data_IF_265214497881
#
_entry.id   IF_265214497881
#
_cell.length_a   1.000
_cell.length_b   1.000
_cell.length_c   1.000
_cell.angle_alpha   90.00
_cell.angle_beta   90.00
_cell.angle_gamma   90.00
#
_symmetry.space_group_name_H-M   'P 1'
#
loop_
_entity.id
_entity.type
_entity.pdbx_description
1 polymer ?
#
# COMPACT_ATOMS: atom_id res chain seq x y z
N UNK A 1 -4.80 -36.00 -58.01
CA UNK A 1 -6.01 -37.06 -56.96
C UNK A 1 -5.45 -37.08 -56.20
N UNK A 2 -5.35 -36.32 -54.69
CA UNK A 2 -5.45 -36.89 -53.37
C UNK A 2 -5.88 -36.16 -52.37
N UNK A 3 -7.10 -36.10 -52.05
CA UNK A 3 -7.47 -35.21 -50.73
C UNK A 3 -6.97 -35.85 -49.60
N UNK A 4 -6.12 -35.11 -48.63
CA UNK A 4 -6.13 -35.33 -47.20
C UNK A 4 -7.13 -34.71 -46.46
N UNK A 5 -7.91 -35.24 -45.65
CA UNK A 5 -9.03 -34.47 -44.72
C UNK A 5 -8.20 -34.36 -43.68
N UNK A 6 -8.32 -33.22 -43.09
CA UNK A 6 -7.51 -32.38 -41.85
C UNK A 6 -8.51 -32.53 -40.95
N UNK A 7 -9.11 -33.67 -40.02
CA UNK A 7 -9.96 -33.59 -38.74
C UNK A 7 -9.56 -33.10 -37.61
N UNK A 8 -10.08 -31.84 -37.76
CA UNK A 8 -10.02 -30.59 -36.73
C UNK A 8 -10.86 -31.11 -35.29
N UNK A 9 -10.02 -32.07 -34.12
CA UNK A 9 -10.81 -32.02 -32.89
C UNK A 9 -11.12 -31.22 -32.00
N UNK A 10 -12.25 -30.56 -31.95
CA UNK A 10 -12.24 -29.88 -31.15
C UNK A 10 -12.62 -29.93 -29.90
N UNK A 11 -11.55 -29.91 -28.89
CA UNK A 11 -11.70 -30.29 -27.83
C UNK A 11 -11.91 -28.96 -26.52
N UNK A 12 -13.37 -29.36 -26.60
CA UNK A 12 -13.83 -28.42 -25.17
C UNK A 12 -13.96 -28.52 -24.19
N UNK A 13 -12.64 -27.58 -23.58
CA UNK A 13 -12.05 -28.05 -22.38
C UNK A 13 -13.34 -27.00 -21.14
N UNK A 14 -14.20 -27.77 -20.48
CA UNK A 14 -14.42 -27.82 -19.94
C UNK A 14 -13.94 -27.06 -18.53
N UNK A 15 -13.44 -26.24 -18.41
CA UNK A 15 -12.97 -25.12 -17.49
C UNK A 15 -14.09 -25.19 -16.55
N UNK A 16 -13.81 -26.08 -14.85
CA UNK A 16 -14.66 -25.35 -13.65
C UNK A 16 -14.47 -24.39 -13.31
N UNK A 17 -16.04 -23.53 -13.48
CA UNK A 17 -15.96 -22.14 -12.87
C UNK A 17 -15.34 -22.21 -11.56
N UNK A 18 -14.31 -21.46 -11.23
CA UNK A 18 -14.04 -20.97 -10.02
C UNK A 18 -15.09 -20.46 -9.27
N UNK A 19 -15.67 -20.88 -8.25
CA UNK A 19 -17.23 -19.70 -7.73
C UNK A 19 -16.17 -18.91 -7.01
N UNK A 20 -16.21 -17.55 -7.69
CA UNK A 20 -15.22 -16.60 -6.93
C UNK A 20 -16.53 -16.13 -6.01
N UNK A 21 -16.13 -16.12 -4.75
CA UNK A 21 -16.82 -15.57 -3.91
C UNK A 21 -17.23 -14.13 -4.57
N UNK A 22 -18.97 -14.10 -4.26
CA UNK A 22 -19.85 -12.51 -5.17
C UNK A 22 -19.28 -11.57 -4.03
N UNK A 23 -17.82 -10.76 -5.07
CA UNK A 23 -17.09 -9.86 -4.53
C UNK A 23 -18.21 -8.38 -4.49
N UNK A 24 -19.52 -8.38 -4.85
CA UNK A 24 -20.75 -7.12 -4.35
C UNK A 24 -21.14 -7.31 -3.39
N UNK A 25 -20.99 -6.05 -2.59
CA UNK A 25 -21.98 -6.11 -1.61
C UNK A 25 -23.35 -5.43 -2.21
N UNK A 26 -24.06 -6.31 -1.36
CA UNK A 26 -25.65 -6.42 -1.86
C UNK A 26 -26.12 -4.76 -1.00
N UNK A 27 -27.42 -4.26 -1.28
CA UNK A 27 -27.76 -3.26 -0.54
C UNK A 27 -28.36 -3.42 0.58
N UNK A 28 -27.53 -3.35 1.87
CA UNK A 28 -28.13 -3.51 3.07
C UNK A 28 -27.36 -4.78 3.81
N UNK A 29 -26.23 -5.51 3.39
CA UNK A 29 -25.63 -6.23 3.71
C UNK A 29 -24.75 -6.11 4.67
N UNK A 30 -24.86 -6.80 5.72
CA UNK A 30 -23.99 -6.53 6.89
C UNK A 30 -22.30 -7.69 6.82
N UNK A 31 -21.86 -6.14 6.81
CA UNK A 31 -19.98 -6.49 7.03
C UNK A 31 -19.72 -6.66 8.01
N UNK A 32 -18.96 -8.04 8.29
CA UNK A 32 -17.96 -8.26 9.13
C UNK A 32 -16.80 -7.98 8.61
N UNK A 33 -15.54 -7.54 9.70
CA UNK A 33 -14.08 -7.41 9.92
C UNK A 33 -13.52 -7.78 8.92
N UNK A 34 -13.95 -9.52 8.34
CA UNK A 34 -13.05 -10.28 8.10
C UNK A 34 -13.56 -10.42 6.31
N UNK A 35 -15.04 -9.89 6.16
CA UNK A 35 -15.61 -9.81 4.53
C UNK A 35 -14.96 -8.50 4.33
N UNK A 36 -15.01 -7.40 4.92
CA UNK A 36 -14.25 -5.99 4.20
C UNK A 36 -12.67 -6.13 4.14
N UNK A 37 -12.39 -7.16 4.90
CA UNK A 37 -10.67 -7.84 4.75
C UNK A 37 -10.19 -8.23 2.99
N UNK A 38 -11.24 -9.35 3.31
CA UNK A 38 -11.47 -9.86 2.11
C UNK A 38 -11.89 -9.25 0.31
N UNK A 39 -12.48 -8.37 0.87
CA UNK A 39 -13.24 -7.24 -0.26
C UNK A 39 -12.03 -6.35 -0.81
N UNK A 40 -10.89 -6.05 0.75
CA UNK A 40 -9.83 -5.01 0.47
C UNK A 40 -9.06 -5.89 -0.57
N UNK A 41 -8.49 -7.12 0.05
CA UNK A 41 -7.55 -7.93 -0.91
C UNK A 41 -8.10 -8.26 -2.03
N UNK A 42 -8.99 -8.69 -2.30
CA UNK A 42 -8.93 -8.71 -4.24
C UNK A 42 -9.51 -7.88 -4.67
N UNK A 43 -9.75 -6.22 -4.13
CA UNK A 43 -9.63 -5.39 -5.42
C UNK A 43 -9.48 -3.84 -5.00
N UNK A 44 -8.88 -3.91 -4.31
CA UNK A 44 -8.03 -2.33 -3.60
C UNK A 44 -6.93 -2.02 -4.71
N UNK A 45 -7.24 -0.65 -5.27
CA UNK A 45 -6.01 -0.24 -5.96
C UNK A 45 -4.75 -0.95 -6.13
N UNK A 46 -3.97 0.13 -4.89
CA UNK A 46 -2.92 0.07 -4.28
C UNK A 46 -2.45 -1.01 -4.57
N UNK A 47 -3.19 -2.44 -3.98
CA UNK A 47 -2.25 -3.75 -4.05
C UNK A 47 -2.34 -4.06 -5.48
N UNK A 48 -3.52 -3.93 -6.50
CA UNK A 48 -3.35 -4.27 -7.79
C UNK A 48 -1.98 -3.71 -8.70
N UNK A 49 -2.08 -2.10 -8.27
CA UNK A 49 -0.55 -0.96 -8.56
C UNK A 49 0.69 -2.22 -8.31
N UNK A 50 1.07 -2.78 -7.07
CA UNK A 50 1.78 -3.51 -6.90
C UNK A 50 1.88 -4.73 -6.84
N UNK A 51 0.88 -5.43 -7.83
CA UNK A 51 0.79 -6.86 -8.38
C UNK A 51 1.73 -6.61 -9.60
N UNK A 52 1.34 -5.37 -10.19
CA UNK A 52 1.87 -5.02 -11.39
C UNK A 52 3.16 -4.74 -11.49
N UNK A 53 3.50 -3.91 -10.24
CA UNK A 53 4.94 -3.82 -9.95
C UNK A 53 5.59 -4.68 -10.06
N UNK A 54 5.36 -6.01 -9.21
CA UNK A 54 5.89 -7.38 -9.38
C UNK A 54 5.78 -7.90 -10.63
N UNK A 55 4.92 -7.90 -11.49
CA UNK A 55 5.04 -8.07 -12.73
C UNK A 55 5.45 -7.82 -13.80
N UNK A 56 6.02 -6.47 -13.48
CA UNK A 56 7.11 -5.45 -14.51
C UNK A 56 8.29 -5.68 -14.25
N UNK A 57 8.53 -6.65 -12.77
CA UNK A 57 9.59 -6.96 -12.59
C UNK A 57 10.62 -8.16 -12.90
N UNK A 58 8.93 -9.03 -13.30
CA UNK A 58 9.33 -10.32 -13.57
C UNK A 58 9.80 -10.29 -15.31
N UNK A 59 8.72 -9.17 -16.06
CA UNK A 59 9.89 -9.04 -17.20
C UNK A 59 10.49 -8.00 -18.23
N UNK A 60 11.51 -7.62 -16.68
CA UNK A 60 12.96 -7.16 -16.06
C UNK A 60 13.82 -8.31 -16.59
N UNK A 61 13.24 -9.26 -15.64
CA UNK A 61 14.15 -10.26 -15.66
C UNK A 61 14.04 -11.33 -17.10
N UNK A 62 13.25 -11.40 -17.94
CA UNK A 62 13.01 -11.66 -18.95
C UNK A 62 14.00 -10.67 -20.06
N UNK A 63 13.98 -9.03 -19.88
CA UNK A 63 14.75 -8.61 -20.47
C UNK A 63 16.19 -8.34 -20.39
N UNK A 64 16.94 -8.95 -19.11
CA UNK A 64 18.04 -9.59 -18.93
C UNK A 64 18.22 -10.62 -19.40
N UNK A 65 17.53 -11.42 -19.30
CA UNK A 65 18.03 -13.01 -20.28
C UNK A 65 17.72 -13.09 -21.42
N UNK A 66 17.59 -11.91 -22.52
CA UNK A 66 17.70 -11.72 -23.41
C UNK A 66 19.40 -11.54 -24.52
N UNK A 67 20.04 -11.63 -23.25
CA UNK A 67 21.52 -11.31 -23.61
C UNK A 67 22.46 -12.78 -23.57
N UNK A 68 21.06 -13.55 -23.10
CA UNK A 68 21.64 -14.84 -23.30
C UNK A 68 21.21 -15.77 -24.92
N UNK A 69 20.73 -15.23 -25.70
CA UNK A 69 19.57 -15.03 -26.63
C UNK A 69 20.67 -14.47 -28.32
N UNK A 70 20.54 -14.95 -29.39
CA UNK A 70 21.07 -14.31 -30.87
C UNK A 70 20.16 -12.76 -30.50
N UNK A 71 21.00 -12.05 -31.08
CA UNK A 71 20.11 -10.66 -31.52
C UNK A 71 20.09 -10.60 -33.05
N UNK A 72 19.05 -10.58 -33.49
CA UNK A 72 18.86 -10.50 -34.98
C UNK A 72 18.17 -9.27 -35.33
N UNK A 73 18.82 -8.67 -36.61
CA UNK A 73 18.44 -6.85 -37.08
C UNK A 73 18.54 -6.89 -38.54
N UNK A 74 17.36 -5.90 -38.73
CA UNK A 74 17.57 -5.90 -40.14
C UNK A 74 18.15 -4.49 -40.57
N UNK A 75 18.78 -4.07 -41.48
CA UNK A 75 18.81 -2.68 -41.78
C UNK A 75 18.41 -2.58 -43.48
N UNK A 76 17.96 -1.69 -43.78
CA UNK A 76 17.97 -1.01 -45.29
C UNK A 76 18.04 0.02 -45.42
N UNK A 77 19.20 0.77 -46.44
CA UNK A 77 19.38 2.55 -46.68
C UNK A 77 19.55 2.59 -47.83
N UNK A 78 19.32 3.20 -48.01
CA UNK A 78 19.49 4.68 -49.36
C UNK A 78 20.63 5.58 -49.17
N UNK A 79 21.40 5.93 -49.89
CA UNK A 79 22.61 7.23 -49.54
C UNK A 79 22.36 7.54 -50.64
N UNK A 80 22.96 9.09 -51.38
CA UNK A 80 23.17 9.80 -52.72
C UNK A 80 24.55 10.46 -51.94
N UNK A 81 25.42 10.49 -52.68
CA UNK A 81 26.57 11.30 -52.28
C UNK A 81 27.01 11.71 -53.26
N UNK A 82 27.41 13.43 -53.38
CA UNK A 82 27.94 14.50 -54.25
C UNK A 82 29.32 14.81 -53.61
N UNK A 83 30.63 14.12 -54.20
CA UNK A 83 31.64 14.57 -53.27
C UNK A 83 32.29 15.65 -53.74
N UNK A 84 31.72 16.28 -54.83
CA UNK A 84 32.23 18.21 -55.04
C UNK A 84 32.25 19.14 -54.28
N UNK A 85 32.14 18.92 -52.97
CA UNK A 85 32.41 19.66 -51.91
C UNK A 85 33.24 19.90 -50.95
N UNK A 86 34.20 18.74 -51.21
CA UNK A 86 36.01 18.25 -50.65
C UNK A 86 36.51 18.75 -51.30
N UNK A 87 36.99 20.34 -50.77
CA UNK A 87 37.86 21.25 -51.46
C UNK A 87 39.57 20.61 -52.03
N UNK A 88 40.04 20.36 -53.22
CA UNK A 88 41.58 20.07 -53.73
C UNK A 88 42.08 18.82 -53.51
N UNK A 89 41.99 19.10 -54.67
CA UNK A 89 43.17 18.58 -56.02
C UNK A 89 42.82 18.64 -57.57
N UNK A 90 43.28 19.13 -58.42
CA UNK A 90 42.46 19.27 -59.47
C UNK A 90 42.26 17.79 -60.55
N UNK A 91 41.29 17.37 -60.94
CA UNK A 91 40.85 16.80 -62.07
C UNK A 91 39.77 15.08 -61.97
N UNK A 92 39.16 15.22 -60.88
CA UNK A 92 38.08 14.16 -60.48
C UNK A 92 37.13 15.01 -60.85
N UNK A 93 35.82 15.05 -61.65
CA UNK A 93 34.95 15.06 -61.32
C UNK A 93 34.03 14.14 -61.05
N UNK A 94 33.89 13.81 -59.46
CA UNK A 94 33.05 12.51 -59.45
C UNK A 94 31.56 12.79 -59.61
N UNK A 95 31.21 12.02 -60.38
CA UNK A 95 29.28 12.01 -60.77
C UNK A 95 28.77 11.90 -58.92
N UNK A 96 27.84 12.44 -58.99
CA UNK A 96 26.67 12.02 -58.01
C UNK A 96 26.74 10.52 -58.33
N UNK A 97 26.68 9.53 -56.26
CA UNK A 97 26.62 8.20 -56.57
C UNK A 97 25.68 7.91 -55.85
N UNK A 98 24.52 6.64 -56.41
CA UNK A 98 23.85 6.61 -55.75
C UNK A 98 24.19 4.91 -54.80
N UNK A 99 23.79 4.88 -53.77
CA UNK A 99 23.92 3.71 -52.77
C UNK A 99 22.93 2.79 -52.19
N UNK A 100 22.90 1.95 -52.69
CA UNK A 100 21.63 0.84 -51.91
C UNK A 100 22.29 0.26 -50.93
N UNK A 101 21.75 -0.29 -49.99
CA UNK A 101 22.16 -1.18 -48.82
C UNK A 101 21.12 -1.97 -48.28
N UNK A 102 21.04 -3.56 -47.95
CA UNK A 102 20.16 -4.49 -47.15
C UNK A 102 21.07 -5.11 -46.58
N UNK A 103 20.74 -5.14 -44.81
CA UNK A 103 21.91 -6.11 -44.24
C UNK A 103 20.88 -6.60 -43.05
N UNK A 104 20.97 -8.32 -42.75
CA UNK A 104 20.70 -8.64 -42.01
C UNK A 104 22.16 -9.01 -41.09
N UNK A 105 21.50 -8.66 -39.60
CA UNK A 105 22.94 -9.08 -38.70
C UNK A 105 22.58 -10.00 -37.53
N UNK A 106 23.37 -10.75 -37.05
CA UNK A 106 23.38 -11.77 -35.71
C UNK A 106 24.45 -11.42 -35.11
N UNK A 107 24.09 -10.98 -33.73
CA UNK A 107 25.26 -10.77 -32.69
C UNK A 107 24.52 -11.76 -31.92
N UNK A 108 26.09 -12.45 -31.07
CA UNK A 108 25.78 -13.31 -29.93
C UNK A 108 26.42 -13.01 -28.43
N UNK A 109 26.19 -12.66 -27.54
CA UNK A 109 27.33 -12.98 -26.33
C UNK A 109 27.45 -14.28 -26.31
N UNK A 110 28.89 -15.00 -26.48
CA UNK A 110 29.15 -16.36 -26.42
C UNK A 110 29.36 -16.56 -25.01
N UNK A 111 30.21 -15.52 -24.61
CA UNK A 111 31.39 -16.01 -23.08
C UNK A 111 31.48 -13.95 -22.62
N UNK A 112 30.70 -14.06 -21.33
CA UNK A 112 30.92 -13.04 -20.56
C UNK A 112 31.23 -12.99 -19.46
N UNK A 113 32.23 -14.03 -19.14
CA UNK A 113 32.93 -14.01 -17.49
C UNK A 113 31.62 -13.98 -16.70
N UNK A 114 30.52 -14.20 -17.12
CA UNK A 114 29.44 -14.26 -16.09
C UNK A 114 28.50 -12.89 -15.93
N UNK A 115 28.71 -11.35 -16.50
CA UNK A 115 28.42 -10.28 -16.79
C UNK A 115 26.69 -10.40 -16.73
N UNK A 116 26.42 -11.16 -17.82
CA UNK A 116 25.18 -11.28 -18.02
C UNK A 116 24.24 -11.92 -16.86
N UNK A 117 24.84 -12.86 -16.33
CA UNK A 117 24.27 -13.68 -15.04
C UNK A 117 24.20 -12.54 -14.08
N UNK A 118 25.37 -11.86 -13.53
CA UNK A 118 25.29 -10.73 -12.49
C UNK A 118 24.09 -10.12 -12.70
N UNK A 119 24.10 -9.94 -14.35
CA UNK A 119 22.84 -8.56 -14.41
C UNK A 119 20.92 -9.65 -14.40
N UNK A 120 21.05 -10.83 -14.80
CA UNK A 120 20.19 -11.27 -14.45
C UNK A 120 19.57 -11.32 -12.95
N UNK A 121 20.93 -12.05 -11.97
CA UNK A 121 20.85 -12.22 -10.33
C UNK A 121 20.25 -10.53 -9.78
N UNK A 122 20.83 -9.48 -10.60
CA UNK A 122 20.37 -8.20 -9.61
C UNK A 122 18.73 -8.19 -9.98
N UNK A 123 18.46 -8.35 -11.50
CA UNK A 123 16.88 -7.91 -11.47
C UNK A 123 15.57 -9.58 -10.82
N UNK A 124 16.38 -10.47 -10.70
CA UNK A 124 15.93 -11.12 -9.65
C UNK A 124 15.87 -10.46 -8.48
N UNK A 125 16.72 -10.03 -7.44
CA UNK A 125 16.64 -9.65 -6.17
C UNK A 125 15.85 -8.37 -6.01
N UNK A 126 15.93 -7.48 -7.20
CA UNK A 126 15.15 -6.18 -7.19
C UNK A 126 13.80 -6.71 -7.51
N UNK A 127 13.11 -7.68 -8.12
CA UNK A 127 11.83 -8.63 -7.72
C UNK A 127 11.29 -8.95 -6.82
N UNK A 128 12.32 -9.55 -6.37
CA UNK A 128 11.84 -9.99 -5.22
C UNK A 128 11.76 -8.76 -3.78
N UNK A 129 12.30 -7.94 -3.61
CA UNK A 129 12.17 -6.80 -3.03
C UNK A 129 11.21 -6.02 -3.74
N UNK A 130 10.56 -5.98 -4.84
CA UNK A 130 9.08 -5.83 -5.32
C UNK A 130 8.09 -6.51 -4.58
N UNK A 131 8.29 -8.07 -5.05
CA UNK A 131 7.62 -8.90 -4.23
C UNK A 131 7.23 -8.55 -2.28
N UNK A 132 8.30 -8.14 -1.81
CA UNK A 132 8.36 -8.03 -0.48
C UNK A 132 7.77 -6.63 -0.01
N UNK A 133 7.62 -5.52 -0.85
CA UNK A 133 6.98 -4.21 -0.86
C UNK A 133 5.32 -4.23 -1.53
N UNK A 134 5.32 -5.42 -2.02
CA UNK A 134 3.80 -6.10 -2.57
C UNK A 134 2.94 -6.38 -1.00
N UNK A 135 3.72 -7.06 -0.46
CA UNK A 135 3.20 -7.63 0.99
C UNK A 135 3.03 -6.10 2.13
N UNK A 136 3.76 -5.49 2.23
CA UNK A 136 4.03 -4.00 3.08
C UNK A 136 3.06 -3.15 2.29
N UNK A 137 2.60 -3.17 1.25
CA UNK A 137 1.13 -2.51 0.74
C UNK A 137 0.34 -3.22 1.74
N UNK A 138 -0.28 -4.77 1.40
CA UNK A 138 -0.88 -5.71 2.36
C UNK A 138 -1.45 -5.29 3.55
N UNK A 139 -0.03 -5.37 4.35
CA UNK A 139 -0.06 -5.15 5.68
C UNK A 139 -1.18 -3.67 5.62
N UNK A 140 -0.54 -2.59 4.93
CA UNK A 140 -0.75 -1.29 5.31
C UNK A 140 -2.02 -1.26 4.67
N UNK A 141 -2.94 -1.94 4.10
CA UNK A 141 -4.52 -2.30 3.64
C UNK A 141 -5.06 -2.51 4.56
N UNK A 142 -4.57 -4.05 5.05
CA UNK A 142 -5.12 -4.69 6.05
C UNK A 142 -5.83 -3.36 7.37
N UNK A 143 -4.35 -2.97 8.15
CA UNK A 143 -4.31 -1.62 9.25
C UNK A 143 -5.46 -0.96 8.34
N UNK A 144 -5.41 -0.51 7.45
CA UNK A 144 -6.37 0.91 7.24
C UNK A 144 -7.60 0.57 6.89
N UNK A 145 -8.26 -0.89 6.33
CA UNK A 145 -9.61 -1.19 6.72
C UNK A 145 -9.70 -1.57 8.35
N UNK A 146 -8.73 -2.27 9.06
CA UNK A 146 -8.98 -2.25 10.52
C UNK A 146 -9.54 -1.16 11.36
N UNK A 147 -9.13 -0.22 10.72
CA UNK A 147 -8.75 1.30 11.87
C UNK A 147 -9.93 1.90 11.40
N UNK A 148 -10.32 1.96 9.86
CA UNK A 148 -11.68 2.40 9.55
C UNK A 148 -12.57 1.62 9.92
N UNK A 149 -13.06 0.35 10.30
CA UNK A 149 -13.92 -0.53 10.44
C UNK A 149 -13.78 0.34 12.18
N UNK A 150 -13.27 0.19 13.06
CA UNK A 150 -13.28 0.50 14.51
C UNK A 150 -13.74 1.94 14.21
N UNK A 151 -13.49 2.93 13.71
CA UNK A 151 -13.64 4.04 14.03
C UNK A 151 -15.13 3.93 13.32
N UNK A 152 -15.33 3.77 12.80
CA UNK A 152 -17.10 3.52 11.93
C UNK A 152 -17.81 3.07 13.27
N UNK A 153 -17.29 2.18 14.04
CA UNK A 153 -18.43 1.65 14.62
C UNK A 153 -18.42 2.33 16.14
N UNK A 154 -16.88 3.06 16.26
CA UNK A 154 -16.81 4.33 17.47
C UNK A 154 -17.98 5.04 17.22
N UNK A 155 -17.98 5.73 16.17
CA UNK A 155 -18.83 6.73 15.44
C UNK A 155 -20.81 6.83 15.63
N UNK A 156 -20.69 4.98 15.50
CA UNK A 156 -22.30 5.00 15.59
C UNK A 156 -22.32 4.75 17.15
N UNK A 157 -21.81 4.19 17.94
CA UNK A 157 -21.61 3.96 19.13
C UNK A 157 -21.62 5.32 20.30
N UNK A 158 -20.84 6.56 19.20
CA UNK A 158 -21.13 8.19 20.21
C UNK A 158 -22.34 8.60 19.34
N UNK A 159 -22.81 8.37 18.28
CA UNK A 159 -24.38 8.74 17.80
C UNK A 159 -25.28 8.42 18.62
N UNK A 160 -24.97 7.07 19.12
CA UNK A 160 -26.18 6.42 20.13
C UNK A 160 -26.42 7.22 21.30
N UNK A 161 -25.23 7.83 22.10
CA UNK A 161 -24.76 7.87 23.03
C UNK A 161 -25.50 9.67 23.35
N UNK A 162 -25.02 10.38 21.94
CA UNK A 162 -25.73 11.62 21.85
C UNK A 162 -27.12 11.77 21.33
N UNK A 163 -27.52 10.49 21.05
CA UNK A 163 -28.91 10.96 20.95
C UNK A 163 -30.05 10.25 22.10
N UNK A 164 -29.41 9.23 22.58
CA UNK A 164 -29.67 9.17 24.67
C UNK A 164 -29.52 10.24 25.21
N UNK A 165 -28.78 11.23 25.28
CA UNK A 165 -28.48 12.65 25.77
C UNK A 165 -29.69 13.56 25.25
N UNK A 166 -29.75 13.55 24.09
CA UNK A 166 -30.90 14.63 23.96
C UNK A 166 -32.06 14.18 24.26
N UNK A 167 -32.82 12.87 24.19
CA UNK A 167 -33.81 12.52 25.27
C UNK A 167 -34.00 12.69 26.51
N UNK A 168 -32.01 12.97 27.09
CA UNK A 168 -32.10 13.21 28.72
C UNK A 168 -32.43 14.58 28.49
N UNK A 169 -31.87 15.06 28.11
CA UNK A 169 -32.80 16.91 27.88
C UNK A 169 -33.96 17.13 28.26
N UNK A 170 -34.51 16.26 26.83
CA UNK A 170 -35.74 16.66 26.56
C UNK A 170 -36.87 16.05 27.99
N UNK A 171 -36.71 15.09 28.64
CA UNK A 171 -37.27 14.60 29.64
C UNK A 171 -36.51 15.96 30.79
N UNK A 172 -35.86 16.81 31.09
CA UNK A 172 -35.50 17.75 32.06
C UNK A 172 -36.20 18.94 31.63
N UNK A 173 -36.41 19.04 30.30
CA UNK A 173 -36.73 20.34 29.68
C UNK A 173 -38.79 19.89 30.50
N UNK A 174 -39.15 18.78 30.13
CA UNK A 174 -40.24 18.54 30.03
C UNK A 174 -40.60 18.64 32.02
N UNK A 175 -39.93 18.32 32.74
CA UNK A 175 -39.95 18.55 34.28
C UNK A 175 -40.22 19.93 34.41
N UNK A 176 -38.95 20.92 34.23
CA UNK A 176 -39.02 21.78 34.30
C UNK A 176 -40.41 23.08 33.75
N UNK A 177 -40.72 22.07 33.08
CA UNK A 177 -41.91 23.24 32.48
C UNK A 177 -42.96 22.82 33.10
N UNK A 178 -43.06 21.52 33.84
CA UNK A 178 -44.39 21.10 34.67
C UNK A 178 -43.80 21.89 35.96
N UNK A 179 -43.05 21.88 36.46
CA UNK A 179 -42.69 22.86 37.66
C UNK A 179 -42.87 24.09 37.79
N UNK A 180 -42.77 24.98 36.79
CA UNK A 180 -43.29 26.07 36.12
C UNK A 180 -44.90 26.32 35.90
N UNK A 181 -44.83 25.50 35.41
CA UNK A 181 -46.55 25.34 35.30
C UNK A 181 -47.43 25.69 36.27
N UNK A 182 -46.88 24.94 37.85
CA UNK A 182 -47.49 24.62 39.16
C UNK A 182 -47.10 25.38 39.75
N UNK A 183 -46.47 26.47 39.69
CA UNK A 183 -45.42 27.74 40.33
C UNK A 183 -44.45 27.32 40.92
N UNK A 184 -44.00 26.32 41.25
CA UNK A 184 -42.95 25.67 41.90
C UNK A 184 -41.82 26.24 41.98
N UNK A 185 -41.15 26.29 40.01
CA UNK A 185 -39.92 27.03 40.08
C UNK A 185 -39.78 27.90 39.17
N UNK A 186 -38.92 28.68 38.72
CA UNK A 186 -39.00 30.09 38.47
C UNK A 186 -38.59 29.38 36.28
N UNK A 187 -39.15 30.52 35.81
CA UNK A 187 -38.88 30.61 34.21
C UNK A 187 -37.71 30.29 33.38
N UNK A 188 -36.39 31.00 34.64
CA UNK A 188 -34.84 30.48 34.37
C UNK A 188 -34.95 28.93 33.71
N UNK A 189 -35.52 28.32 35.08
CA UNK A 189 -35.27 26.54 34.51
C UNK A 189 -35.31 26.01 33.52
N UNK A 190 -36.48 26.84 32.50
CA UNK A 190 -37.15 26.52 31.75
C UNK A 190 -36.35 26.83 30.96
N UNK A 191 -36.04 27.98 30.60
CA UNK A 191 -34.91 28.69 29.34
C UNK A 191 -33.64 27.89 29.29
N UNK A 192 -33.37 27.57 30.69
CA UNK A 192 -31.73 26.84 30.96
C UNK A 192 -31.82 25.18 30.36
N UNK A 193 -32.90 24.74 30.31
CA UNK A 193 -33.26 23.48 29.74
C UNK A 193 -33.06 23.73 28.75
N UNK A 194 -33.87 24.53 28.05
CA UNK A 194 -34.66 24.92 26.51
C UNK A 194 -32.90 25.11 25.63
N UNK A 195 -31.33 25.67 26.45
CA UNK A 195 -30.74 26.16 25.94
C UNK A 195 -29.66 24.54 26.12
N UNK A 196 -29.59 23.98 27.12
CA UNK A 196 -29.21 22.75 27.15
C UNK A 196 -29.66 21.77 26.00
N UNK A 197 -30.69 21.17 26.07
CA UNK A 197 -31.48 20.82 24.98
C UNK A 197 -30.86 20.98 23.96
N UNK A 198 -31.04 22.67 23.22
CA UNK A 198 -30.57 23.23 22.04
C UNK A 198 -28.73 22.57 21.53
N UNK A 199 -28.26 22.75 22.74
CA UNK A 199 -26.64 22.22 22.84
C UNK A 199 -26.43 20.62 22.51
N UNK A 200 -27.39 19.60 22.86
CA UNK A 200 -27.66 18.57 22.78
C UNK A 200 -27.76 17.86 21.25
N UNK A 201 -28.43 18.87 20.88
CA UNK A 201 -29.22 18.42 19.27
C UNK A 201 -28.05 18.86 18.72
N UNK A 202 -27.64 19.70 18.92
CA UNK A 202 -26.02 20.44 18.17
C UNK A 202 -24.81 19.20 17.74
N UNK A 203 -24.95 19.02 19.15
CA UNK A 203 -24.31 17.59 19.46
C UNK A 203 -24.35 16.16 18.51
N UNK A 204 -25.68 15.86 18.51
CA UNK A 204 -26.41 14.83 18.16
C UNK A 204 -25.86 15.06 16.30
N UNK A 205 -26.05 16.24 15.75
CA UNK A 205 -25.68 16.73 14.14
C UNK A 205 -24.49 16.30 14.16
N UNK A 206 -23.60 16.85 14.98
CA UNK A 206 -22.10 16.61 14.67
C UNK A 206 -21.91 14.86 14.62
N UNK A 207 -22.75 14.63 15.29
CA UNK A 207 -22.31 12.78 15.71
C UNK A 207 -22.61 11.99 14.36
N UNK A 208 -23.47 12.67 14.01
CA UNK A 208 -24.20 11.94 12.65
C UNK A 208 -23.45 12.71 11.70
N UNK A 209 -22.90 13.49 11.50
CA UNK A 209 -22.06 13.92 10.34
C UNK A 209 -20.37 12.79 10.39
N UNK A 210 -20.20 13.01 11.51
CA UNK A 210 -18.79 12.19 12.09
C UNK A 210 -19.40 10.53 11.53
N UNK A 211 -20.33 9.67 11.86
CA UNK A 211 -20.62 8.43 11.23
C UNK A 211 -20.82 8.53 9.85
N UNK A 212 -21.43 9.71 9.58
CA UNK A 212 -21.42 9.74 7.84
C UNK A 212 -20.12 9.67 6.94
N UNK A 213 -19.02 10.58 7.59
CA UNK A 213 -18.07 10.84 6.87
C UNK A 213 -17.07 9.19 7.41
N UNK A 214 -17.48 8.90 8.76
CA UNK A 214 -16.84 7.03 9.03
C UNK A 214 -17.47 5.68 7.92
N UNK A 215 -18.52 6.47 7.77
CA UNK A 215 -18.54 5.18 6.45
C UNK A 215 -17.90 5.61 5.03
N UNK A 216 -17.70 6.51 4.51
CA UNK A 216 -17.14 7.31 3.30
C UNK A 216 -15.51 6.70 3.65
N UNK A 217 -15.00 7.00 4.65
CA UNK A 217 -13.58 6.48 5.30
C UNK A 217 -13.65 4.90 4.33
N UNK A 218 -14.77 3.92 5.14
CA UNK A 218 -14.43 2.81 5.46
C UNK A 218 -14.62 2.54 3.98
N UNK A 219 -15.95 2.44 3.06
CA UNK A 219 -15.91 2.53 1.54
C UNK A 219 -14.75 2.89 1.00
N UNK A 220 -13.85 4.05 1.17
CA UNK A 220 -12.39 4.11 0.68
C UNK A 220 -11.57 3.16 0.99
N UNK A 221 -11.47 2.87 1.99
CA UNK A 221 -10.26 1.77 2.42
C UNK A 221 -10.38 0.49 2.30
N UNK A 222 -11.98 0.07 1.78
CA UNK A 222 -12.44 -1.45 1.58
C UNK A 222 -11.90 -1.40 -0.59
N UNK A 223 -11.49 -0.07 -0.52
CA UNK A 223 -11.63 0.45 -1.86
C UNK A 223 -12.80 0.20 -3.30
N UNK A 224 -14.20 0.49 -2.71
CA UNK A 224 -15.46 0.70 -3.07
C UNK A 224 -15.81 1.76 -3.66
N UNK A 225 -15.78 2.05 -5.11
CA UNK A 225 -16.45 2.79 -6.13
C UNK A 225 -17.10 3.57 -5.11
N UNK A 226 -17.50 5.27 -5.18
CA UNK A 226 -17.95 6.17 -4.90
C UNK A 226 -19.93 5.93 -5.05
N UNK A 227 -20.33 4.75 -5.73
CA UNK A 227 -21.43 4.24 -6.08
C UNK A 227 -22.65 3.11 -5.62
N UNK A 228 -20.93 2.82 -4.66
CA UNK A 228 -21.44 1.51 -3.67
C UNK A 228 -22.50 1.42 -2.71
N UNK A 229 -23.27 0.32 -2.78
CA UNK A 229 -24.66 0.38 -2.36
C UNK A 229 -24.30 0.39 -0.39
N UNK A 230 -25.04 1.35 0.19
CA UNK A 230 -25.22 1.44 1.71
C UNK A 230 -25.36 -0.01 2.48
N UNK A 231 -24.51 -0.27 3.88
CA UNK A 231 -24.06 -1.21 4.07
C UNK A 231 -23.97 -1.25 5.57
N UNK A 232 -24.21 -2.51 6.50
CA UNK A 232 -24.08 -2.32 8.07
C UNK A 232 -23.23 -2.90 8.50
N UNK A 233 -22.67 -2.61 9.47
CA UNK A 233 -21.46 -3.26 9.98
C UNK A 233 -21.86 -4.39 11.32
N UNK A 234 -21.05 -4.86 11.62
CA UNK A 234 -21.61 -5.94 12.93
C UNK A 234 -20.34 -5.50 13.93
N UNK A 235 -21.15 -5.05 15.02
CA UNK A 235 -20.12 -4.93 16.38
C UNK A 235 -20.39 -6.04 17.32
N UNK A 236 -18.87 -6.99 16.63
CA UNK A 236 -18.71 -8.05 17.73
C UNK A 236 -17.39 -7.91 18.67
N UNK A 237 -17.53 -6.48 19.45
CA UNK A 237 -16.83 -6.56 19.95
C UNK A 237 -16.34 -7.47 21.53
N UNK A 238 -15.38 -8.18 21.09
CA UNK A 238 -14.76 -9.36 22.36
C UNK A 238 -13.46 -8.32 23.02
N UNK A 239 -13.24 -7.98 24.02
CA UNK A 239 -11.62 -7.52 24.22
C UNK A 239 -11.42 -8.61 24.70
N UNK A 240 -10.19 -9.37 24.24
CA UNK A 240 -9.19 -10.38 25.09
C UNK A 240 -8.01 -10.06 24.91
N UNK A 241 -7.36 -9.38 26.41
CA UNK A 241 -6.55 -8.98 26.33
C UNK A 241 -5.53 -10.14 26.38
N UNK A 242 -4.12 -10.43 25.53
CA UNK A 242 -3.61 -11.02 25.22
C UNK A 242 -1.74 -10.21 25.55
N UNK A 243 -1.10 -10.24 26.46
CA UNK A 243 0.44 -9.71 26.80
C UNK A 243 1.11 -10.43 26.10
N UNK A 244 1.37 -9.37 25.45
CA UNK A 244 2.93 -10.01 24.34
C UNK A 244 4.29 -9.28 24.92
N UNK A 245 5.02 -9.68 25.21
CA UNK A 245 6.15 -9.35 25.92
C UNK A 245 7.27 -8.31 24.72
N UNK A 246 7.27 -7.38 25.37
CA UNK A 246 8.18 -6.37 24.28
C UNK A 246 9.27 -6.82 23.41
N UNK A 247 10.20 -7.83 24.53
CA UNK A 247 11.27 -8.17 23.78
C UNK A 247 10.93 -9.28 22.41
N UNK A 248 9.75 -9.78 22.81
CA UNK A 248 9.26 -11.10 21.89
C UNK A 248 9.01 -10.10 20.74
N UNK A 249 8.01 -8.54 20.75
CA UNK A 249 7.56 -8.03 19.75
C UNK A 249 8.75 -7.70 18.94
N UNK A 250 9.71 -6.83 19.48
CA UNK A 250 10.73 -6.34 18.72
C UNK A 250 11.11 -7.91 17.60
N UNK A 251 11.59 -8.96 18.10
CA UNK A 251 12.39 -10.20 17.77
C UNK A 251 11.11 -10.46 16.59
N UNK A 252 9.94 -10.68 16.59
CA UNK A 252 8.78 -11.22 15.15
C UNK A 252 9.00 -9.49 14.74
N UNK A 253 8.81 -8.56 14.86
CA UNK A 253 9.06 -7.53 14.12
C UNK A 253 10.36 -7.96 12.81
N UNK A 254 11.49 -8.12 13.59
CA UNK A 254 12.68 -8.14 13.03
C UNK A 254 12.87 -9.14 11.61
N UNK A 255 11.88 -10.24 11.88
CA UNK A 255 11.51 -11.23 11.33
C UNK A 255 10.63 -11.41 10.31
N UNK A 256 9.71 -10.71 10.54
CA UNK A 256 8.68 -10.47 10.03
C UNK A 256 8.13 -9.51 9.03
N UNK A 257 8.46 -8.65 9.48
CA UNK A 257 8.43 -6.96 8.46
C UNK A 257 8.97 -6.98 6.99
N UNK A 258 7.87 -6.75 5.96
CA UNK A 258 8.69 -6.82 4.12
C UNK A 258 9.25 -5.51 4.64
N UNK A 259 9.01 -4.70 4.76
CA UNK A 259 10.10 -3.78 4.64
C UNK A 259 11.73 -4.01 5.13
N UNK A 260 11.97 -4.35 6.54
CA UNK A 260 13.15 -4.72 6.74
C UNK A 260 13.74 -6.47 5.20
N UNK A 261 13.19 -7.20 4.83
CA UNK A 261 13.45 -7.56 3.69
C UNK A 261 13.31 -7.23 2.65
N UNK A 262 12.55 -6.66 2.27
CA UNK A 262 12.77 -5.28 0.93
C UNK A 262 14.27 -4.89 0.87
N UNK A 263 14.65 -4.26 1.79
CA UNK A 263 15.55 -3.54 2.34
C UNK A 263 17.06 -4.50 2.24
N UNK A 264 17.03 -5.45 3.19
CA UNK A 264 17.55 -6.69 3.18
C UNK A 264 18.12 -7.01 1.33
N UNK A 265 17.16 -7.70 0.89
CA UNK A 265 17.38 -8.07 -0.60
C UNK A 265 17.73 -6.57 -1.17
N UNK A 266 17.04 -5.33 -0.91
CA UNK A 266 17.99 -4.45 -2.03
C UNK A 266 19.91 -4.53 -1.69
N UNK A 267 20.21 -4.48 -0.50
CA UNK A 267 21.64 -4.73 -0.26
C UNK A 267 22.46 -5.72 -1.14
N UNK A 268 21.72 -7.11 -0.93
CA UNK A 268 21.85 -8.05 -2.04
C UNK A 268 22.05 -7.79 -3.40
N UNK A 269 21.64 -7.04 -4.00
CA UNK A 269 21.34 -6.82 -5.59
C UNK A 269 22.57 -6.17 -5.24
N UNK A 270 22.70 -4.44 -4.46
CA UNK A 270 23.91 -3.82 -4.77
C UNK A 270 25.28 -4.76 -4.47
N UNK A 271 25.35 -5.62 -3.40
CA UNK A 271 26.66 -6.73 -3.47
C UNK A 271 27.25 -7.07 -4.98
N UNK A 272 25.55 -7.75 -5.56
CA UNK A 272 25.74 -8.54 -6.92
C UNK A 272 26.49 -7.12 -7.96
N UNK A 273 25.73 -5.96 -7.68
CA UNK A 273 26.29 -4.66 -8.61
C UNK A 273 27.60 -4.38 -8.20
N UNK A 274 28.54 -4.63 -7.31
CA UNK A 274 29.69 -4.16 -6.95
C UNK A 274 30.28 -5.45 -8.26
N UNK A 275 30.14 -6.73 -7.85
CA UNK A 275 30.31 -7.82 -8.62
C UNK A 275 30.45 -7.65 -9.96
N UNK A 276 29.14 -7.41 -10.49
CA UNK A 276 29.56 -6.75 -11.65
C UNK A 276 30.23 -5.93 -12.19
N UNK A 277 29.94 -5.01 -11.27
CA UNK A 277 31.17 -3.38 -11.76
C UNK A 277 32.80 -3.91 -12.02
N UNK A 278 32.81 -5.18 -10.87
CA UNK A 278 34.31 -5.82 -11.18
C UNK A 278 34.73 -6.84 -12.41
N UNK A 279 33.38 -7.47 -12.83
CA UNK A 279 33.64 -8.05 -14.03
C UNK A 279 33.86 -7.49 -15.25
N UNK A 280 33.59 -6.03 -15.02
CA UNK A 280 34.44 -4.71 -16.20
C UNK A 280 35.62 -4.98 -16.53
N UNK A 281 36.47 -5.36 -15.55
CA UNK A 281 38.10 -5.98 -16.06
C UNK A 281 38.38 -7.19 -17.03
N UNK A 282 37.08 -8.03 -17.11
CA UNK A 282 37.23 -9.32 -17.61
C UNK A 282 36.94 -8.87 -19.21
N UNK A 283 37.79 -9.45 -20.26
CA UNK A 283 37.12 -9.80 -21.70
C UNK A 283 35.55 -10.60 -21.54
N UNK A 284 35.21 -10.06 -23.07
CA UNK A 284 34.35 -11.34 -23.44
C UNK A 284 34.53 -11.28 -24.88
N UNK A 285 33.72 -12.74 -25.34
CA UNK A 285 33.66 -12.78 -26.90
C UNK A 285 32.30 -12.73 -27.00
N UNK A 286 32.37 -12.10 -28.08
CA UNK A 286 31.11 -11.77 -28.80
C UNK A 286 31.29 -13.00 -30.56
N UNK A 287 30.37 -13.85 -30.93
CA UNK A 287 30.22 -13.71 -32.57
C UNK A 287 29.30 -13.10 -33.00
N UNK A 288 29.89 -12.80 -33.95
CA UNK A 288 29.20 -12.28 -35.52
C UNK A 288 28.44 -12.58 -36.72
N UNK A 289 27.32 -12.70 -37.55
CA UNK A 289 27.06 -12.97 -38.85
C UNK A 289 26.63 -12.27 -39.36
N UNK A 290 26.35 -11.74 -40.67
CA UNK A 290 25.60 -11.16 -41.42
C UNK A 290 25.60 -11.11 -42.82
N UNK A 291 24.87 -11.35 -43.35
CA UNK A 291 24.55 -10.90 -44.71
C UNK A 291 23.50 -9.80 -45.34
N UNK A 292 24.41 -10.04 -46.44
CA UNK A 292 23.97 -8.51 -46.86
C UNK A 292 23.62 -7.91 -48.75
N UNK A 293 23.23 -7.05 -49.22
CA UNK A 293 22.98 -6.62 -50.46
C UNK A 293 23.34 -4.81 -50.37
N UNK A 294 24.59 -4.78 -51.68
CA UNK A 294 24.61 -3.76 -51.77
C UNK A 294 25.12 -3.34 -53.15
N UNK A 295 25.27 -2.32 -53.47
CA UNK A 295 25.61 -1.68 -54.74
C UNK A 295 24.96 -0.65 -55.14
N UNK A 296 25.44 0.84 -56.27
CA UNK A 296 25.10 0.82 -57.13
C UNK A 296 23.88 0.99 -57.40
N UNK A 297 23.69 0.56 -58.92
CA UNK A 297 22.70 -0.24 -59.24
C UNK A 297 22.34 -1.54 -59.10
N UNK A 298 21.46 -1.59 -59.91
CA UNK A 298 20.64 -3.18 -59.36
C UNK A 298 20.76 -3.76 -60.74
N UNK A 299 21.24 -5.47 -60.46
CA UNK A 299 20.87 -6.24 -59.26
C UNK A 299 21.83 -5.62 -58.35
N UNK A 300 21.55 -5.58 -56.71
CA UNK A 300 22.70 -5.91 -55.53
C UNK A 300 23.45 -6.48 -55.75
N UNK A 301 24.82 -6.71 -55.33
CA UNK A 301 25.79 -7.83 -54.82
C UNK A 301 25.38 -8.08 -53.53
N UNK A 302 25.36 -9.35 -53.44
CA UNK A 302 25.45 -10.23 -52.25
C UNK A 302 26.61 -10.71 -51.53
N UNK A 303 26.54 -10.12 -50.23
CA UNK A 303 27.68 -10.85 -49.44
C UNK A 303 27.40 -11.26 -47.63
N UNK A 304 28.38 -12.64 -47.16
CA UNK A 304 28.57 -12.32 -46.02
C UNK A 304 29.88 -12.69 -45.31
N UNK A 305 29.32 -12.20 -44.05
CA UNK A 305 30.15 -12.60 -42.74
C UNK A 305 30.20 -12.94 -41.92
N UNK A 306 31.32 -14.30 -41.63
CA UNK A 306 30.81 -15.04 -39.84
C UNK A 306 32.26 -14.91 -39.19
N UNK A 307 32.01 -14.02 -38.22
CA UNK A 307 33.25 -13.92 -36.65
C UNK A 307 33.18 -14.17 -35.47
N UNK A 308 34.21 -13.97 -34.65
CA UNK A 308 34.00 -14.21 -33.11
C UNK A 308 34.95 -13.32 -32.98
N UNK A 309 34.98 -12.49 -32.40
CA UNK A 309 35.91 -11.36 -31.53
C UNK A 309 35.66 -11.45 -30.23
N UNK A 310 36.99 -11.47 -29.72
CA UNK A 310 37.31 -10.83 -28.23
C UNK A 310 37.52 -9.62 -27.80
N UNK A 311 37.53 -9.06 -26.96
CA UNK A 311 37.23 -7.76 -26.72
C UNK A 311 37.66 -7.64 -25.20
N UNK A 312 39.23 -7.37 -24.78
CA UNK A 312 40.27 -7.19 -23.85
C UNK A 312 40.05 -5.81 -23.16
N UNK A 313 39.37 -5.03 -22.40
CA UNK A 313 39.60 -3.85 -21.79
C UNK A 313 40.95 -3.54 -20.99
N UNK A 314 41.66 -2.96 -21.55
CA UNK A 314 43.18 -3.13 -21.51
C UNK A 314 43.26 -1.61 -20.11
N UNK A 315 42.56 -0.61 -20.51
CA UNK A 315 43.02 0.53 -19.41
C UNK A 315 41.63 1.38 -20.37
N UNK A 316 40.85 1.83 -19.20
CA UNK A 316 39.29 2.60 -19.64
C UNK A 316 39.76 3.96 -18.87
N UNK A 317 40.25 4.54 -18.97
CA UNK A 317 41.04 6.05 -18.15
C UNK A 317 40.30 6.21 -16.61
N UNK A 318 40.70 4.75 -15.89
CA UNK A 318 39.83 4.66 -14.60
C UNK A 318 38.69 4.66 -14.21
N UNK A 319 37.99 4.60 -15.55
CA UNK A 319 36.23 4.75 -15.35
C UNK A 319 35.88 3.24 -14.60
N UNK A 320 36.45 1.95 -14.56
CA UNK A 320 35.67 0.84 -13.90
C UNK A 320 36.71 1.13 -12.73
N UNK A 321 37.32 1.40 -12.22
CA UNK A 321 37.56 1.74 -11.06
C UNK A 321 37.00 2.52 -9.96
N UNK A 322 36.50 4.15 -10.25
CA UNK A 322 35.29 4.56 -10.04
C UNK A 322 34.09 3.87 -10.06
N UNK A 323 33.68 3.66 -11.16
CA UNK A 323 32.44 2.44 -10.74
C UNK A 323 32.31 1.53 -10.42
N UNK A 324 33.27 0.83 -9.68
CA UNK A 324 33.50 0.27 -8.61
C UNK A 324 33.24 0.87 -7.14
N UNK A 325 33.86 2.10 -6.99
CA UNK A 325 33.96 2.48 -5.77
C UNK A 325 32.60 3.15 -5.97
N UNK A 326 32.00 3.47 -7.32
CA UNK A 326 30.25 3.93 -6.86
C UNK A 326 29.90 3.04 -6.08
N UNK A 327 30.06 2.04 -6.74
CA UNK A 327 28.86 0.59 -6.44
C UNK A 327 29.21 0.73 -4.66
N UNK A 328 30.52 0.78 -4.62
CA UNK A 328 30.74 0.51 -3.19
C UNK A 328 29.99 0.87 -1.97
N UNK A 329 30.30 2.77 -2.40
CA UNK A 329 29.92 4.03 -1.20
C UNK A 329 28.35 3.58 -1.50
N UNK A 330 27.55 2.85 -2.24
CA UNK A 330 25.91 2.84 -2.54
C UNK A 330 25.78 1.79 -1.52
N UNK A 331 26.20 0.60 -1.69
CA UNK A 331 26.38 -0.60 -0.42
C UNK A 331 26.47 0.36 0.62
N UNK A 332 27.58 0.69 1.08
CA UNK A 332 27.68 2.01 2.44
C UNK A 332 26.45 2.42 2.63
N UNK A 333 26.02 3.17 1.60
CA UNK A 333 24.83 3.76 2.06
C UNK A 333 23.26 3.09 2.39
N UNK A 334 23.27 1.71 1.59
CA UNK A 334 22.18 1.00 1.92
C UNK A 334 22.12 0.47 3.50
N UNK A 335 23.41 0.29 3.45
CA UNK A 335 23.44 -0.77 5.05
C UNK A 335 23.22 0.41 6.00
N UNK A 336 23.83 1.85 6.25
CA UNK A 336 23.18 2.80 6.93
C UNK A 336 21.86 2.56 6.73
N UNK A 337 21.30 2.57 5.72
CA UNK A 337 19.70 2.94 5.46
C UNK A 337 19.19 1.88 6.76
N UNK A 338 19.36 0.31 6.15
CA UNK A 338 19.32 -0.96 6.85
C UNK A 338 19.52 -0.82 8.82
N UNK A 339 20.37 -0.08 8.73
CA UNK A 339 20.76 -0.09 10.38
C UNK A 339 19.19 0.78 10.91
N UNK A 340 19.12 2.46 10.23
CA UNK A 340 18.46 3.53 10.46
C UNK A 340 16.97 2.52 10.62
N UNK A 341 16.42 1.96 9.36
CA UNK A 341 15.22 1.62 9.10
C UNK A 341 15.17 0.18 10.56
N UNK A 342 15.96 -0.27 11.02
CA UNK A 342 15.95 -1.46 12.07
C UNK A 342 15.81 -0.33 13.42
N UNK A 343 16.56 0.38 13.78
CA UNK A 343 15.93 1.82 15.10
C UNK A 343 14.30 2.06 14.61
N UNK A 344 14.19 2.77 13.67
CA UNK A 344 12.66 2.96 13.33
C UNK A 344 11.90 1.79 14.01
N UNK A 345 12.36 0.62 13.76
CA UNK A 345 11.34 -0.64 13.54
C UNK A 345 11.24 -0.78 14.75
N UNK A 346 12.09 -0.62 15.92
CA UNK A 346 12.46 -0.68 17.62
C UNK A 346 11.34 0.09 18.00
N UNK A 347 11.49 1.45 17.61
CA UNK A 347 10.83 2.68 18.11
C UNK A 347 9.11 2.61 17.70
N UNK A 348 8.63 1.90 16.54
CA UNK A 348 7.49 1.69 16.04
C UNK A 348 6.74 0.81 16.84
N UNK A 349 7.80 -0.23 17.28
CA UNK A 349 7.28 -1.65 18.26
C UNK A 349 7.04 -1.22 19.31
N UNK A 350 7.63 -0.13 20.24
CA UNK A 350 8.07 0.07 21.69
C UNK A 350 6.38 1.10 21.74
N UNK A 351 6.38 1.96 21.22
CA UNK A 351 5.57 2.83 20.92
C UNK A 351 4.05 2.12 20.44
N UNK A 352 4.01 1.27 19.45
CA UNK A 352 2.64 0.26 19.55
C UNK A 352 2.58 0.02 21.01
N UNK A 353 3.35 -1.11 21.21
CA UNK A 353 2.68 -1.51 22.73
C UNK A 353 2.91 -0.92 24.18
N UNK A 354 3.53 0.59 24.03
CA UNK A 354 3.27 0.87 24.73
C UNK A 354 1.86 1.71 24.97
N UNK A 355 1.48 2.34 23.84
CA UNK A 355 0.53 2.58 23.37
C UNK A 355 -1.39 1.16 23.36
N UNK A 356 -0.88 0.30 23.32
CA UNK A 356 -2.00 -1.20 23.59
C UNK A 356 -2.00 -0.79 25.12
N UNK A 357 -0.87 -0.95 25.97
CA UNK A 357 -0.81 -0.89 27.47
C UNK A 357 -1.97 -0.02 28.15
N UNK A 358 -1.35 1.55 27.89
CA UNK A 358 -2.06 3.17 28.33
C UNK A 358 -3.86 2.64 27.77
N UNK A 359 -3.98 1.96 26.29
CA UNK A 359 -5.63 2.17 26.19
C UNK A 359 -6.47 0.90 27.16
N UNK A 360 -5.12 -0.90 26.93
CA UNK A 360 -6.05 -1.90 27.72
C UNK A 360 -6.32 -0.97 29.54
N UNK A 361 -5.38 -0.23 30.22
CA UNK A 361 -5.92 0.01 31.28
C UNK A 361 -6.69 1.27 31.61
N UNK A 362 -7.34 2.11 30.43
CA UNK A 362 -7.82 3.07 30.47
C UNK A 362 -9.13 2.49 30.38
N UNK A 363 -9.53 1.13 29.67
CA UNK A 363 -11.06 0.68 29.97
C UNK A 363 -11.46 0.83 30.96
N UNK A 364 -11.00 -0.44 32.61
CA UNK A 364 -11.53 -0.31 33.49
C UNK A 364 -11.85 1.20 34.12
N UNK A 365 -10.71 2.12 33.81
CA UNK A 365 -11.07 3.63 34.72
C UNK A 365 -12.30 4.20 33.99
N UNK A 366 -12.64 4.51 32.61
CA UNK A 366 -13.55 4.40 31.73
C UNK A 366 -14.88 4.09 32.40
N UNK A 367 -14.64 2.93 32.71
CA UNK A 367 -16.06 2.36 32.73
C UNK A 367 -16.44 2.32 34.50
N UNK A 368 -15.40 2.61 35.00
CA UNK A 368 -15.66 3.07 36.61
C UNK A 368 -16.58 4.44 36.53
N UNK A 369 -15.81 5.21 35.83
CA UNK A 369 -16.19 6.72 35.61
C UNK A 369 -17.62 7.07 34.99
N UNK A 370 -17.95 5.84 34.13
CA UNK A 370 -19.24 5.88 33.64
C UNK A 370 -20.48 5.10 35.00
N UNK A 371 -19.88 4.68 35.97
CA UNK A 371 -20.62 4.25 36.61
C UNK A 371 -21.01 5.25 37.84
N UNK A 372 -19.75 5.79 38.08
CA UNK A 372 -19.91 7.25 38.87
C UNK A 372 -20.50 8.48 38.63
N UNK A 373 -20.50 8.57 37.24
CA UNK A 373 -21.82 9.34 36.09
C UNK A 373 -22.80 9.53 36.30
N UNK A 374 -23.60 7.42 36.02
CA UNK A 374 -24.53 7.59 36.10
C UNK A 374 -25.28 7.61 37.92
N UNK A 375 -24.71 7.10 38.58
CA UNK A 375 -24.91 7.41 40.65
C UNK A 375 -25.03 8.75 40.49
N UNK A 376 -24.27 9.70 40.29
CA UNK A 376 -24.16 11.29 40.54
C UNK A 376 -25.44 11.78 39.97
N UNK A 377 -25.52 11.62 38.43
CA UNK A 377 -27.01 11.91 37.61
C UNK A 377 -28.37 11.60 38.98
N UNK A 378 -28.03 10.21 39.36
CA UNK A 378 -29.81 9.91 39.96
C UNK A 378 -29.67 10.08 40.86
N UNK A 379 -28.64 10.66 41.53
CA UNK A 379 -28.68 11.33 42.82
C UNK A 379 -29.23 12.77 42.57
N UNK A 380 -28.25 13.57 41.57
CA UNK A 380 -28.78 15.13 41.38
C UNK A 380 -30.18 15.64 40.70
N UNK A 381 -30.63 14.21 40.07
CA UNK A 381 -32.47 13.98 39.86
C UNK A 381 -33.06 14.01 40.33
N UNK A 382 -33.24 12.81 41.96
CA UNK A 382 -33.59 13.15 43.14
C UNK A 382 -33.62 14.13 43.95
N UNK A 383 -32.64 15.12 44.19
CA UNK A 383 -32.11 16.42 44.85
C UNK A 383 -33.18 17.44 44.44
N UNK A 384 -33.38 17.23 42.22
CA UNK A 384 -34.00 18.53 42.19
C UNK A 384 -35.69 18.12 42.45
N UNK A 385 -36.01 16.86 42.08
CA UNK A 385 -37.28 16.63 42.33
C UNK A 385 -38.26 16.75 43.74
N UNK A 386 -37.12 16.75 44.86
CA UNK A 386 -37.62 16.88 45.71
C UNK A 386 -37.53 18.87 46.47
N UNK A 387 -36.73 19.76 45.23
CA UNK A 387 -36.66 20.80 45.19
C UNK A 387 -35.58 20.92 45.98
N UNK A 388 -34.71 20.37 46.27
CA UNK A 388 -33.43 20.49 47.34
C UNK A 388 -32.33 20.85 46.21
N UNK A 389 -31.97 20.25 45.18
CA UNK A 389 -30.99 20.52 44.07
C UNK A 389 -31.55 21.39 43.09
N UNK A 390 -30.22 22.14 42.23
CA UNK A 390 -30.39 23.07 41.43
C UNK A 390 -30.84 22.55 40.31
N UNK A 391 -31.35 23.02 39.17
CA UNK A 391 -31.23 22.50 37.55
C UNK A 391 -30.05 22.17 37.09
N UNK A 392 -28.73 22.96 37.22
CA UNK A 392 -27.24 23.39 37.10
C UNK A 392 -26.86 22.28 37.62
N UNK A 393 -27.05 21.33 38.91
CA UNK A 393 -26.56 20.10 39.28
C UNK A 393 -27.58 19.05 37.88
N UNK A 394 -28.00 19.13 37.58
CA UNK A 394 -28.76 17.86 37.00
C UNK A 394 -27.80 17.99 35.38
N UNK A 395 -27.94 19.26 34.84
CA UNK A 395 -27.35 19.22 33.89
C UNK A 395 -26.16 19.06 34.13
N UNK A 396 -25.01 19.52 34.88
CA UNK A 396 -23.69 19.08 34.93
C UNK A 396 -23.64 17.35 35.10
N UNK A 397 -24.28 17.00 35.55
CA UNK A 397 -24.66 15.51 35.63
C UNK A 397 -24.42 14.79 34.36
N UNK A 398 -25.64 15.06 33.57
CA UNK A 398 -26.35 14.89 32.11
C UNK A 398 -24.80 14.80 31.43
N UNK A 399 -24.36 16.07 31.24
CA UNK A 399 -23.13 16.29 30.54
C UNK A 399 -21.48 15.37 31.02
N UNK A 400 -21.90 15.21 32.75
CA UNK A 400 -20.87 14.27 32.96
C UNK A 400 -21.17 12.77 32.33
N UNK A 401 -22.42 12.16 32.40
CA UNK A 401 -22.42 10.60 31.98
C UNK A 401 -22.54 10.90 30.25
N UNK A 402 -22.65 11.80 29.48
CA UNK A 402 -22.58 11.80 28.08
C UNK A 402 -21.24 11.62 27.69
N UNK A 403 -19.86 12.43 28.58
CA UNK A 403 -18.63 12.68 28.31
C UNK A 403 -18.33 11.21 28.60
N UNK A 404 -18.63 10.69 29.96
CA UNK A 404 -17.84 9.64 30.75
C UNK A 404 -18.25 8.34 29.33
N UNK A 405 -19.36 7.95 28.84
CA UNK A 405 -19.71 7.24 27.58
C UNK A 405 -18.78 7.28 26.87
N UNK A 406 -18.75 8.54 26.37
CA UNK A 406 -18.19 8.58 25.02
C UNK A 406 -16.48 8.04 25.48
N UNK A 407 -16.55 8.77 26.53
CA UNK A 407 -14.76 8.30 26.82
C UNK A 407 -14.88 6.96 26.89
N UNK A 408 -15.73 5.93 27.51
CA UNK A 408 -15.82 4.22 27.58
C UNK A 408 -15.71 3.81 25.93
N UNK A 409 -16.55 4.42 25.21
CA UNK A 409 -16.49 4.26 23.82
C UNK A 409 -15.12 4.03 23.47
N UNK A 410 -14.88 5.28 23.51
CA UNK A 410 -13.37 5.81 22.73
C UNK A 410 -12.58 4.70 23.36
N UNK A 411 -12.29 4.26 25.03
CA UNK A 411 -11.09 3.71 25.24
C UNK A 411 -11.62 1.82 24.84
N UNK A 412 -12.61 1.61 24.29
CA UNK A 412 -12.31 0.50 23.87
C UNK A 412 -12.08 0.18 22.38
N UNK A 413 -12.48 1.18 21.30
CA UNK A 413 -12.37 0.91 20.24
C UNK A 413 -10.52 1.67 20.14
N UNK A 414 -10.23 2.05 20.65
CA UNK A 414 -8.78 2.94 20.60
C UNK A 414 -7.83 1.68 21.02
N UNK A 415 -8.14 0.85 22.03
CA UNK A 415 -7.53 -0.56 22.18
C UNK A 415 -7.16 -1.49 21.08
N UNK A 416 -8.57 -1.64 20.17
CA UNK A 416 -8.21 -2.30 18.74
C UNK A 416 -7.62 -1.92 17.88
N UNK A 417 -7.74 -0.34 17.95
CA UNK A 417 -6.52 0.79 16.83
C UNK A 417 -5.40 0.19 17.83
N UNK A 418 -5.21 0.64 19.00
CA UNK A 418 -3.92 -0.28 19.26
C UNK A 418 -2.96 -1.50 18.97
N UNK A 419 -4.14 -2.51 19.19
CA UNK A 419 -3.90 -3.94 19.02
C UNK A 419 -4.00 -4.17 17.26
N UNK A 420 -4.47 -3.39 16.48
CA UNK A 420 -3.94 -3.68 15.14
C UNK A 420 -2.72 -2.92 14.48
N UNK A 421 -2.27 -2.01 15.30
CA UNK A 421 -1.16 -1.31 15.13
C UNK A 421 0.17 -1.99 15.78
N UNK A 422 0.12 -2.72 16.58
CA UNK A 422 0.89 -3.32 17.23
C UNK A 422 1.43 -4.86 16.58
N UNK A 423 0.04 -5.52 15.76
CA UNK A 423 -0.37 -6.66 14.91
C UNK A 423 0.84 -6.00 13.52
N UNK A 424 0.68 -5.18 12.80
CA UNK A 424 1.50 -4.26 11.84
C UNK A 424 3.01 -4.27 12.45
N UNK A 425 3.12 -3.39 13.69
CA UNK A 425 4.17 -3.37 14.01
C UNK A 425 5.06 -4.41 13.99
N UNK A 426 4.79 -5.65 14.62
CA UNK A 426 5.56 -6.77 14.30
C UNK A 426 5.66 -7.52 13.41
N UNK A 427 4.91 -7.45 12.24
CA UNK A 427 4.69 -7.88 11.21
C UNK A 427 3.85 -9.26 11.26
N UNK A 428 2.69 -9.24 11.73
CA UNK A 428 1.83 -10.13 11.97
C UNK A 428 0.18 -9.92 10.48
N UNK A 429 -0.10 -10.68 10.39
CA UNK A 429 -0.51 -11.02 9.03
C UNK A 429 -2.25 -11.33 9.11
#
# INVERSE_FOLDING_TARGET
>A
MRKTIVFLLLMTALLPAAAGADDTIRPGETLTLERCLAIALSRHPDLQAATHTVRAGESRIGQARADYYPQLSGAAGYSRSDPSGAGGAAGRSSNPSDSYSSRLSLSQNLYDFGKTSSRVRIRELERDSSQANFEQVRAQIILGVKQAYWELLKSERDRGVARETVGQFQQHLDRAKGFFDVGTKPKFDVTKAEVDLSGAKLTLLRAENAWRLAQVSLSNAIGLPPEAPEFVIVDSLSVTRAPVALDEAIRLAYDRRPEIRALTVRVQAQEETVNLAKKDYYPFLTGNASYGWGGGDFPLDDGWSVGAQVNVPLFSGYATKYQIEEARATLDALDANLAALRQAVTLEVKQAWLNLREASDRIDTAALSVRQAEENLELAQGRYATGVGSPIEVTDALVAVSNAKTAHTAALYDYRVAQANLEKATGER
#
